data_IF_139315506493
#
_entry.id   IF_139315506493
#
_cell.length_a   1.000
_cell.length_b   1.000
_cell.length_c   1.000
_cell.angle_alpha   90.00
_cell.angle_beta   90.00
_cell.angle_gamma   90.00
#
_symmetry.space_group_name_H-M   'P 1'
#
loop_
_entity.id
_entity.type
_entity.pdbx_description
1 polymer ?
#
# COMPACT_ATOMS: atom_id res chain seq x y z
N UNK A 1 -5.55 2.89 -49.64
CA UNK A 1 -5.18 2.15 -48.66
C UNK A 1 -4.05 2.26 -48.61
N UNK A 2 -3.21 3.48 -47.32
CA UNK A 2 -1.74 3.89 -47.16
C UNK A 2 -1.26 2.52 -46.59
N UNK A 3 -0.31 1.87 -46.69
CA UNK A 3 0.06 0.65 -46.59
C UNK A 3 1.02 0.63 -45.23
N UNK A 4 0.67 0.46 -44.44
CA UNK A 4 1.26 0.31 -42.70
C UNK A 4 2.83 -0.30 -42.58
N UNK A 5 2.90 -0.99 -44.02
CA UNK A 5 4.23 -1.66 -43.87
C UNK A 5 5.18 -1.17 -44.08
N UNK A 6 4.93 0.56 -44.80
CA UNK A 6 5.84 1.71 -45.15
C UNK A 6 6.50 2.39 -43.86
N UNK A 7 5.76 2.75 -43.12
CA UNK A 7 6.45 3.25 -42.25
C UNK A 7 7.48 2.74 -40.89
N UNK A 8 8.31 3.28 -40.58
CA UNK A 8 9.43 3.77 -39.70
C UNK A 8 8.77 2.85 -38.26
N UNK A 9 9.70 2.25 -37.85
CA UNK A 9 9.19 2.01 -35.95
C UNK A 9 8.62 2.71 -35.10
N UNK A 10 9.65 3.88 -35.09
CA UNK A 10 8.80 5.74 -34.47
C UNK A 10 7.35 6.32 -34.85
N UNK A 11 7.26 6.04 -36.39
CA UNK A 11 6.14 6.25 -36.83
C UNK A 11 5.04 5.62 -36.72
N UNK A 12 5.02 4.48 -36.48
CA UNK A 12 4.13 3.35 -36.17
C UNK A 12 3.65 3.38 -34.86
N UNK A 13 4.67 3.61 -34.03
CA UNK A 13 4.46 3.91 -32.66
C UNK A 13 4.02 5.06 -32.16
N UNK A 14 4.06 6.16 -32.88
CA UNK A 14 3.43 7.49 -32.72
C UNK A 14 1.84 7.63 -33.29
N UNK A 15 1.43 6.44 -34.55
CA UNK A 15 0.56 6.36 -35.07
C UNK A 15 -0.52 6.05 -33.93
N UNK A 16 0.31 4.55 -33.28
CA UNK A 16 -0.54 3.54 -32.23
C UNK A 16 -0.88 4.69 -31.14
N UNK A 17 0.30 5.38 -30.42
CA UNK A 17 -0.38 6.63 -29.33
C UNK A 17 -1.60 7.26 -29.93
N UNK A 18 -1.50 8.07 -30.98
CA UNK A 18 -2.35 8.66 -31.61
C UNK A 18 -3.88 8.34 -31.83
N UNK A 19 -3.73 6.80 -32.52
CA UNK A 19 -5.24 5.96 -32.39
C UNK A 19 -5.56 5.93 -31.02
N UNK A 20 -5.07 5.60 -30.18
CA UNK A 20 -5.38 5.38 -28.85
C UNK A 20 -5.73 6.25 -28.16
N UNK A 21 -5.02 7.57 -27.98
CA UNK A 21 -5.37 8.81 -27.59
C UNK A 21 -6.78 9.09 -27.82
N UNK A 22 -7.20 9.30 -29.06
CA UNK A 22 -8.03 9.96 -29.88
C UNK A 22 -9.41 9.04 -29.56
N UNK A 23 -9.34 7.68 -28.92
CA UNK A 23 -10.41 6.56 -28.61
C UNK A 23 -11.17 7.07 -26.84
N UNK A 24 -12.74 7.36 -27.23
CA UNK A 24 -13.06 8.24 -25.38
C UNK A 24 -13.40 6.53 -24.67
N UNK A 25 -12.08 6.71 -23.70
CA UNK A 25 -12.31 5.96 -23.12
C UNK A 25 -12.86 6.42 -21.49
N UNK A 26 -13.16 7.67 -21.76
CA UNK A 26 -14.21 8.45 -20.23
C UNK A 26 -15.70 7.37 -20.32
N UNK A 27 -15.53 6.55 -19.28
CA UNK A 27 -17.24 6.36 -19.20
C UNK A 27 -18.08 7.62 -18.97
N UNK A 28 -19.23 7.62 -19.43
CA UNK A 28 -20.41 8.58 -19.27
C UNK A 28 -20.65 9.41 -18.46
N UNK A 29 -20.19 8.35 -17.25
CA UNK A 29 -20.32 9.09 -15.94
C UNK A 29 -19.48 10.85 -15.67
N UNK A 30 -20.05 11.74 -15.04
CA UNK A 30 -19.73 12.94 -14.60
C UNK A 30 -18.09 12.86 -14.40
N UNK A 31 -17.51 13.74 -14.54
CA UNK A 31 -15.54 13.98 -14.00
C UNK A 31 -15.64 13.65 -12.60
N UNK A 32 -14.94 12.87 -11.94
CA UNK A 32 -14.87 12.53 -10.63
C UNK A 32 -13.92 13.59 -10.23
N UNK A 33 -13.62 13.91 -9.10
CA UNK A 33 -13.27 14.62 -8.54
C UNK A 33 -11.81 13.71 -8.14
N UNK A 34 -10.88 14.62 -8.45
CA UNK A 34 -9.01 14.38 -8.26
C UNK A 34 -9.01 14.67 -6.63
N UNK A 35 -8.42 13.42 -5.57
CA UNK A 35 -8.26 13.66 -4.05
C UNK A 35 -6.89 13.71 -4.05
N UNK A 36 -6.25 15.01 -2.96
CA UNK A 36 -4.97 14.99 -2.42
C UNK A 36 -5.01 14.87 -1.34
N UNK A 37 -4.03 14.14 -0.90
CA UNK A 37 -3.15 14.12 0.99
C UNK A 37 -2.22 14.02 0.73
N UNK A 38 -1.58 15.31 1.63
CA UNK A 38 -0.35 15.79 1.76
C UNK A 38 0.48 15.01 2.13
N UNK A 39 1.74 14.76 2.75
CA UNK A 39 2.41 14.02 3.63
C UNK A 39 2.24 14.19 4.88
N UNK A 40 1.17 15.54 5.88
CA UNK A 40 1.23 15.86 7.05
C UNK A 40 -0.65 16.44 7.56
N UNK A 41 -1.22 16.00 6.33
CA UNK A 41 -3.17 15.64 6.45
C UNK A 41 -3.59 14.81 7.11
N UNK A 42 -2.95 13.84 7.09
CA UNK A 42 -3.57 12.71 8.08
C UNK A 42 -2.51 12.37 9.63
N UNK A 43 -2.96 12.24 10.62
CA UNK A 43 -2.53 11.63 11.63
C UNK A 43 -1.91 10.32 11.13
N UNK A 44 -0.76 10.24 12.09
CA UNK A 44 0.35 8.87 12.41
C UNK A 44 -0.55 8.04 13.44
N UNK A 45 -1.02 7.02 13.69
CA UNK A 45 -1.67 6.57 14.85
C UNK A 45 -0.73 5.34 14.96
N UNK A 46 -0.23 5.89 16.54
CA UNK A 46 0.88 4.61 16.86
C UNK A 46 0.53 3.11 17.43
N UNK A 47 1.48 2.74 16.99
CA UNK A 47 1.08 1.00 17.34
C UNK A 47 1.40 0.28 17.79
N UNK A 48 2.69 1.06 18.90
CA UNK A 48 3.02 0.36 19.74
C UNK A 48 4.71 0.01 19.43
N UNK A 49 5.51 0.13 20.20
CA UNK A 49 7.23 0.30 20.10
C UNK A 49 7.85 0.93 19.32
N UNK A 50 7.35 2.46 18.98
CA UNK A 50 7.62 3.40 18.53
C UNK A 50 6.97 3.05 16.53
N UNK A 51 6.67 1.94 16.66
CA UNK A 51 5.64 1.52 15.30
C UNK A 51 4.16 2.70 15.14
N UNK A 52 4.46 2.97 13.64
CA UNK A 52 2.95 4.01 13.48
C UNK A 52 2.80 3.77 12.04
N UNK A 53 1.34 3.90 11.87
CA UNK A 53 0.37 3.99 10.83
C UNK A 53 -0.20 5.20 10.55
N UNK A 54 -0.02 5.77 8.85
CA UNK A 54 -0.91 6.47 8.73
C UNK A 54 -2.15 5.72 7.57
N UNK A 55 -3.05 5.91 7.59
CA UNK A 55 -4.39 5.51 6.98
C UNK A 55 -4.33 6.75 5.97
N UNK A 56 -4.37 6.25 4.46
CA UNK A 56 -4.73 6.97 3.59
C UNK A 56 -5.57 6.72 2.61
N UNK A 57 -6.12 5.81 2.35
CA UNK A 57 -7.26 5.43 1.57
C UNK A 57 -8.21 3.68 2.31
N UNK A 58 -9.08 3.69 2.25
CA UNK A 58 -10.06 2.36 2.42
C UNK A 58 -11.47 2.57 1.39
N UNK A 59 -11.12 1.34 0.38
CA UNK A 59 -12.20 0.78 -0.02
C UNK A 59 -12.96 -0.55 0.54
N UNK A 60 -13.69 -0.34 1.19
CA UNK A 60 -15.00 -1.58 1.74
C UNK A 60 -15.12 -2.59 0.85
N UNK A 61 -15.74 -1.97 -0.45
CA UNK A 61 -16.38 -2.87 -1.54
C UNK A 61 -15.52 -3.50 -2.21
N UNK A 62 -14.10 -3.08 -2.09
CA UNK A 62 -13.10 -3.79 -2.67
C UNK A 62 -12.52 -4.62 -1.90
N UNK A 63 -12.45 -4.74 -0.19
CA UNK A 63 -11.42 -4.98 0.46
C UNK A 63 -10.07 -4.49 0.60
N UNK A 64 -10.00 -3.33 0.04
CA UNK A 64 -8.20 -2.34 -0.11
C UNK A 64 -8.17 -1.41 1.10
N UNK A 65 -7.33 -1.64 1.50
CA UNK A 65 -6.73 -0.28 2.67
C UNK A 65 -5.52 -0.30 2.38
N UNK A 66 -5.27 1.04 1.95
CA UNK A 66 -3.97 2.10 1.75
C UNK A 66 -3.54 2.90 3.08
N UNK A 67 -1.83 2.31 3.16
CA UNK A 67 -1.19 3.14 4.67
C UNK A 67 0.20 3.50 4.25
N UNK A 68 0.65 4.00 4.83
CA UNK A 68 2.01 4.61 5.23
C UNK A 68 2.22 4.00 6.59
N UNK A 69 3.17 2.78 6.62
CA UNK A 69 3.69 1.97 7.94
C UNK A 69 5.36 2.93 8.02
N UNK A 70 5.57 3.31 9.08
CA UNK A 70 6.46 3.37 10.19
C UNK A 70 7.17 2.28 10.65
N UNK A 71 8.16 1.88 10.71
CA UNK A 71 9.30 0.89 11.83
C UNK A 71 10.37 1.58 12.39
N UNK A 72 10.38 1.51 13.38
CA UNK A 72 11.82 1.91 14.24
C UNK A 72 13.02 0.75 13.42
N UNK A 73 14.38 0.82 13.64
CA UNK A 73 15.46 -0.04 13.48
C UNK A 73 14.77 -1.38 14.50
N UNK A 74 15.59 -2.23 13.99
CA UNK A 74 15.44 -3.73 14.56
C UNK A 74 13.92 -4.21 15.20
N UNK A 75 13.03 -3.48 14.62
CA UNK A 75 11.22 -3.90 14.65
C UNK A 75 11.21 -5.44 13.73
N UNK A 76 10.48 -6.03 14.45
CA UNK A 76 10.27 -7.37 13.31
C UNK A 76 8.63 -7.49 13.61
N UNK A 77 8.19 -7.66 12.61
CA UNK A 77 6.65 -7.43 12.33
C UNK A 77 5.80 -8.92 13.02
N UNK A 78 4.88 -9.12 13.77
CA UNK A 78 4.50 -10.91 13.47
C UNK A 78 4.49 -11.22 12.42
N UNK A 79 4.65 -12.08 11.74
CA UNK A 79 4.26 -13.51 10.95
C UNK A 79 3.31 -13.39 10.48
N UNK A 80 3.09 -12.81 9.61
CA UNK A 80 1.23 -13.04 9.04
C UNK A 80 1.65 -13.76 7.27
N UNK A 81 0.00 -13.73 7.54
CA UNK A 81 -0.25 -14.49 5.89
C UNK A 81 -1.43 -13.61 5.29
N UNK A 82 -1.30 -12.87 3.82
CA UNK A 82 -2.15 -12.03 3.25
C UNK A 82 -3.05 -12.82 2.52
N UNK A 83 -4.18 -12.85 2.65
CA UNK A 83 -5.39 -13.61 1.85
C UNK A 83 -5.71 -12.67 0.61
N UNK A 84 -5.52 -11.44 0.38
CA UNK A 84 -5.27 -10.77 -0.79
C UNK A 84 -3.88 -10.68 -1.59
N UNK A 85 -3.85 -9.80 -2.12
CA UNK A 85 -2.28 -9.12 -2.66
C UNK A 85 -2.20 -8.13 -2.62
N UNK A 86 -0.57 -7.78 -2.29
CA UNK A 86 0.03 -6.45 -1.96
C UNK A 86 1.11 -5.53 -2.70
N UNK A 87 0.83 -4.68 -2.70
CA UNK A 87 1.82 -3.69 -3.37
C UNK A 87 2.40 -2.62 -2.14
N UNK A 88 3.41 -2.93 -2.31
CA UNK A 88 4.31 -2.20 -1.63
C UNK A 88 5.77 -0.99 -2.04
N UNK A 89 6.08 0.43 -1.54
CA UNK A 89 7.11 1.09 -2.20
C UNK A 89 7.70 1.80 -0.98
N UNK A 90 8.80 1.12 -0.62
CA UNK A 90 9.66 1.73 0.26
C UNK A 90 10.04 3.46 0.30
N UNK A 91 9.57 4.51 0.72
CA UNK A 91 9.93 5.69 1.08
C UNK A 91 11.33 5.84 1.73
N UNK A 92 11.54 5.33 2.93
CA UNK A 92 12.71 5.84 3.76
C UNK A 92 13.42 4.47 4.13
N UNK A 93 14.62 4.46 5.17
CA UNK A 93 14.98 3.58 5.39
C UNK A 93 15.46 2.02 4.87
N UNK A 94 15.26 0.72 4.91
CA UNK A 94 15.18 -0.19 4.35
C UNK A 94 14.82 -1.51 5.47
N UNK A 95 14.45 -2.53 5.25
CA UNK A 95 13.37 -3.53 5.31
C UNK A 95 13.69 -4.90 4.66
N UNK A 96 13.33 -6.01 5.41
CA UNK A 96 13.30 -7.28 4.40
C UNK A 96 12.34 -8.45 5.03
N UNK A 97 12.23 -8.98 4.28
CA UNK A 97 11.66 -10.89 5.20
C UNK A 97 12.88 -11.47 5.85
N UNK A 98 12.38 -11.76 6.54
CA UNK A 98 13.41 -13.02 7.51
C UNK A 98 13.61 -14.24 6.31
N UNK A 99 12.38 -14.65 5.73
CA UNK A 99 12.26 -15.69 4.96
C UNK A 99 13.41 -15.69 3.78
N UNK A 100 13.65 -14.17 3.34
CA UNK A 100 14.65 -13.46 2.30
C UNK A 100 15.52 -12.58 2.47
N UNK A 101 16.08 -12.55 3.70
CA UNK A 101 17.26 -11.29 4.08
C UNK A 101 17.95 -11.13 3.00
N UNK A 102 18.02 -11.46 1.67
CA UNK A 102 19.05 -10.71 0.70
C UNK A 102 18.34 -9.90 -0.04
N UNK A 103 17.03 -10.04 -0.21
CA UNK A 103 15.87 -9.26 -1.21
C UNK A 103 15.74 -7.97 0.27
N UNK A 104 16.55 -6.83 0.20
CA UNK A 104 16.58 -5.72 0.53
C UNK A 104 15.84 -4.72 -0.13
N UNK A 105 14.67 -4.41 0.45
CA UNK A 105 13.42 -3.15 -0.01
C UNK A 105 14.34 -1.89 0.89
N UNK A 106 14.46 -1.16 -0.44
CA UNK A 106 15.28 0.40 0.15
C UNK A 106 14.37 1.90 -0.81
N UNK A 107 14.63 2.63 -0.48
CA UNK A 107 13.96 3.72 -1.25
C UNK A 107 13.65 3.40 -2.27
N UNK A 108 12.68 3.63 -3.29
CA UNK A 108 12.34 3.71 -4.48
C UNK A 108 12.01 1.67 -5.02
N UNK A 109 12.34 0.82 -4.30
CA UNK A 109 12.19 -0.72 -3.95
C UNK A 109 10.59 -0.47 -4.12
N UNK A 110 10.29 -1.56 -5.13
CA UNK A 110 8.67 -2.13 -5.35
C UNK A 110 8.83 -3.49 -4.79
N UNK A 111 7.56 -3.61 -4.57
CA UNK A 111 7.30 -5.00 -3.98
C UNK A 111 5.98 -5.87 -4.42
N UNK A 112 6.12 -6.99 -4.71
CA UNK A 112 4.71 -7.75 -5.18
C UNK A 112 4.37 -8.55 -4.23
N UNK A 113 3.60 -8.89 -3.38
CA UNK A 113 3.04 -10.23 -3.01
C UNK A 113 1.56 -10.63 -3.24
N UNK A 114 1.87 -11.69 -3.76
CA UNK A 114 0.93 -12.39 -4.41
C UNK A 114 -0.20 -13.06 -2.89
N UNK A 115 -1.57 -13.17 -3.29
CA UNK A 115 -2.28 -13.74 -2.24
C UNK A 115 -1.86 -15.18 -2.03
N UNK A 116 -1.84 -15.47 -0.93
CA UNK A 116 -2.00 -16.44 -0.06
C UNK A 116 -0.04 -16.72 0.70
N UNK A 117 0.61 -15.50 0.26
CA UNK A 117 1.79 -14.85 1.20
C UNK A 117 2.09 -15.14 2.23
N UNK A 118 3.59 -15.75 2.94
CA UNK A 118 3.05 -15.68 4.28
C UNK A 118 4.91 -15.04 4.42
N UNK A 119 4.64 -13.95 5.53
CA UNK A 119 6.41 -13.59 6.10
C UNK A 119 6.33 -13.10 6.91
N UNK A 120 7.48 -12.41 7.19
CA UNK A 120 8.23 -12.06 9.06
C UNK A 120 8.70 -10.72 7.99
N UNK A 121 7.89 -9.26 8.19
CA UNK A 121 8.82 -8.19 8.34
C UNK A 121 9.96 -7.78 9.10
N UNK A 122 10.88 -7.53 8.80
CA UNK A 122 11.75 -6.61 9.81
C UNK A 122 12.60 -5.87 9.58
N UNK A 123 13.05 -4.81 10.05
CA UNK A 123 13.82 -3.59 9.88
C UNK A 123 15.29 -4.06 10.81
N UNK A 124 16.57 -3.80 9.61
CA UNK A 124 17.80 -3.85 10.37
C UNK A 124 17.85 -3.33 11.61
N UNK A 125 18.95 -3.81 12.59
CA UNK A 125 18.76 -3.24 13.84
C UNK A 125 19.89 -2.11 14.24
N UNK A 126 20.85 -2.03 12.95
CA UNK A 126 22.15 -1.21 12.76
C UNK A 126 21.47 -0.11 11.79
N UNK A 127 20.65 -0.08 11.48
CA UNK A 127 20.29 1.28 10.45
C UNK A 127 19.74 2.64 11.23
N UNK A 128 20.07 3.05 10.98
CA UNK A 128 19.98 4.93 11.39
C UNK A 128 19.08 5.74 11.21
N UNK A 129 17.84 5.13 10.71
CA UNK A 129 16.67 6.02 10.30
C UNK A 129 15.30 4.86 10.15
N UNK A 130 14.41 5.62 10.48
CA UNK A 130 13.13 4.67 10.32
C UNK A 130 13.00 4.16 9.11
N UNK A 131 12.47 3.03 9.13
CA UNK A 131 11.40 2.46 7.74
C UNK A 131 10.75 3.27 7.89
N UNK A 132 10.08 3.62 6.83
CA UNK A 132 8.52 4.16 6.15
C UNK A 132 8.55 3.68 4.69
N UNK A 133 7.36 2.86 5.01
CA UNK A 133 6.68 2.08 3.49
C UNK A 133 5.49 2.44 3.18
N UNK A 134 4.87 2.91 1.87
CA UNK A 134 3.84 2.87 1.23
C UNK A 134 3.08 1.28 1.23
N UNK A 135 2.38 1.21 1.64
CA UNK A 135 1.42 -0.55 1.04
C UNK A 135 -0.25 -0.42 0.51
N UNK A 136 -0.32 -0.82 -0.38
CA UNK A 136 -1.95 -1.08 -0.62
C UNK A 136 -2.18 -2.90 -0.43
N UNK A 137 -3.11 -3.06 0.15
CA UNK A 137 -3.27 -4.84 0.69
C UNK A 137 -4.85 -5.08 0.67
N UNK A 138 -4.60 -5.59 -0.20
CA UNK A 138 -6.23 -6.11 -0.65
C UNK A 138 -6.68 -7.39 0.80
N UNK A 139 -7.87 -7.35 0.52
CA UNK A 139 -8.35 -8.83 1.24
C UNK A 139 -7.57 -8.83 2.97
N UNK A 140 -7.22 -9.40 3.43
CA UNK A 140 -7.15 -8.94 5.10
C UNK A 140 -5.91 -9.88 5.92
N UNK A 141 -5.05 -9.84 6.19
CA UNK A 141 -3.65 -9.61 7.09
C UNK A 141 -4.15 -10.97 8.09
N UNK A 142 -3.38 -11.74 8.28
CA UNK A 142 -3.67 -13.13 9.50
C UNK A 142 -2.68 -12.82 10.24
N UNK A 143 -2.38 -12.74 11.08
CA UNK A 143 -1.29 -12.42 12.17
C UNK A 143 -1.46 -13.63 13.13
N UNK A 144 0.09 -14.43 12.97
CA UNK A 144 0.19 -15.82 13.24
C UNK A 144 1.18 -15.80 14.77
N UNK A 145 0.85 -16.61 15.56
CA UNK A 145 1.80 -17.58 16.63
C UNK A 145 3.13 -18.79 15.56
N UNK A 146 3.91 -18.66 16.67
CA UNK A 146 4.93 -19.39 16.48
C UNK A 146 4.27 -21.05 15.92
N UNK A 147 3.05 -21.40 16.11
CA UNK A 147 2.78 -22.32 15.68
C UNK A 147 1.75 -22.44 14.64
N UNK A 148 1.39 -21.29 13.98
CA UNK A 148 1.00 -20.82 12.84
C UNK A 148 -1.08 -20.88 13.11
N UNK A 149 -0.90 -20.76 14.13
CA UNK A 149 -2.50 -20.19 14.37
C UNK A 149 -2.53 -18.98 14.21
N UNK A 150 -3.42 -18.37 13.95
CA UNK A 150 -4.04 -16.78 13.84
C UNK A 150 -4.68 -16.44 15.09
N UNK A 151 -4.05 -15.71 15.26
CA UNK A 151 -3.78 -14.65 16.57
C UNK A 151 -5.17 -13.69 16.27
N UNK A 152 -4.63 -12.78 15.03
CA UNK A 152 -5.55 -11.82 14.71
C UNK A 152 -6.02 -11.64 13.47
N UNK A 153 -6.91 -11.32 13.22
CA UNK A 153 -7.21 -10.13 11.24
C UNK A 153 -7.49 -9.11 11.50
N UNK A 154 -7.02 -8.37 10.38
CA UNK A 154 -6.98 -7.28 10.25
C UNK A 154 -7.09 -7.11 8.52
N UNK A 155 -8.95 -6.75 8.41
CA UNK A 155 -9.19 -6.53 7.08
C UNK A 155 -9.40 -4.76 6.67
N UNK A 156 -9.98 -4.57 5.78
CA UNK A 156 -9.94 -3.10 5.23
C UNK A 156 -10.98 -2.20 6.35
N UNK A 157 -11.93 -2.96 7.10
CA UNK A 157 -12.86 -2.50 8.09
C UNK A 157 -12.36 -2.03 9.28
N UNK A 158 -11.49 -3.21 9.50
CA UNK A 158 -11.08 -3.82 11.02
C UNK A 158 -9.51 -2.71 11.20
N UNK A 159 -9.19 -2.15 10.20
CA UNK A 159 -8.18 -1.19 9.97
C UNK A 159 -8.43 0.09 10.11
N UNK A 160 -9.96 0.60 9.10
CA UNK A 160 -10.58 1.63 9.42
C UNK A 160 -11.32 2.35 10.70
N UNK A 161 -11.83 1.02 11.10
CA UNK A 161 -12.36 1.32 12.41
C UNK A 161 -11.07 1.78 13.66
N UNK A 162 -10.25 0.72 13.58
CA UNK A 162 -9.43 0.88 14.74
C UNK A 162 -8.26 2.58 14.36
N UNK A 163 -8.40 2.94 13.18
CA UNK A 163 -7.63 3.77 12.92
C UNK A 163 -8.38 5.36 13.62
N UNK A 164 -10.03 5.14 12.82
CA UNK A 164 -10.97 6.19 13.47
C UNK A 164 -11.11 6.14 14.77
N UNK A 165 -10.90 5.31 15.40
CA UNK A 165 -11.37 5.45 17.12
C UNK A 165 -10.10 5.75 17.40
N UNK A 166 -8.73 5.54 17.81
CA UNK A 166 -7.60 5.86 17.77
C UNK A 166 -7.57 7.70 17.53
N UNK A 167 -7.95 8.65 16.57
CA UNK A 167 -7.99 9.28 16.12
C UNK A 167 -8.94 10.21 16.97
N UNK A 168 -10.35 9.76 16.89
CA UNK A 168 -11.21 9.95 17.87
C UNK A 168 -11.59 10.05 19.34
N UNK A 169 -10.37 9.49 19.74
CA UNK A 169 -9.99 9.00 21.24
C UNK A 169 -8.91 10.37 21.51
N UNK A 170 -7.99 11.27 20.90
CA UNK A 170 -7.13 11.65 20.38
C UNK A 170 -7.81 13.59 20.04
N UNK A 171 -8.67 13.02 19.57
CA UNK A 171 -9.75 14.77 19.06
C UNK A 171 -8.70 15.04 17.97
N UNK A 172 -7.86 13.77 16.63
CA UNK A 172 -6.93 14.17 15.60
C UNK A 172 -8.13 14.28 14.70
N UNK A 173 -7.64 14.97 13.41
CA UNK A 173 -8.18 15.49 12.03
C UNK A 173 -8.19 14.26 11.38
N UNK A 174 -9.20 13.73 10.85
CA UNK A 174 -8.97 12.53 9.64
C UNK A 174 -9.88 12.71 8.44
N UNK A 175 -10.44 14.10 8.58
CA UNK A 175 -11.24 14.53 7.03
C UNK A 175 -10.77 14.32 6.06
N UNK A 176 -9.79 14.16 6.10
CA UNK A 176 -9.03 13.90 4.49
C UNK A 176 -8.77 12.16 3.93
N UNK A 177 -9.20 11.46 5.16
CA UNK A 177 -9.04 10.11 4.65
C UNK A 177 -9.94 9.93 3.46
N UNK A 178 -9.57 8.82 2.87
CA UNK A 178 -10.15 8.73 1.61
C UNK A 178 -11.02 7.48 2.40
N UNK A 179 -12.93 7.48 1.95
CA UNK A 179 -13.10 6.47 2.13
C UNK A 179 -14.34 5.89 1.24
N UNK A 180 -14.51 4.16 0.60
CA UNK A 180 -15.51 4.41 -0.48
C UNK A 180 -16.51 2.79 0.13
N UNK A 181 -17.52 2.98 0.23
CA UNK A 181 -18.44 1.45 0.56
C UNK A 181 -19.09 1.96 1.85
N UNK A 182 -19.04 3.03 2.46
CA UNK A 182 -19.80 2.63 3.80
C UNK A 182 -21.46 3.03 3.11
#
# INVERSE_FOLDING_TARGET
MDDASTLTPEARLAALIQDRASRPMIPAHGALETLHIGDNDLPWMEIGGGSALQMLHVDLNQGLWISKTRLPPGTQVPTHFHTGLVFAVTLQGSWHYLESPEAVNRPGSYLFEPAGSRHTLATPADATEDMIAWFAIYGANLNLDDAGNVTSVVDAKAALDLYRDYCDALGLDYAKLIVHGE
#
